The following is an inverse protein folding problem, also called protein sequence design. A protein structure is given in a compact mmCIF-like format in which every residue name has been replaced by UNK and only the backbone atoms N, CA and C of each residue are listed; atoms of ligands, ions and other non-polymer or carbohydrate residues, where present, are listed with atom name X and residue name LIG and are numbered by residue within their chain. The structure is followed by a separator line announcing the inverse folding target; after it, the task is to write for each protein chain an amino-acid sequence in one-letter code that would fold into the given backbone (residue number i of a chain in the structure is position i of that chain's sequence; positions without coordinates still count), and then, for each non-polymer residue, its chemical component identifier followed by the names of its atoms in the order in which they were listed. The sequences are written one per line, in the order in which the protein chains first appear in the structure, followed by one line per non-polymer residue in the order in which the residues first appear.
data_IF_808254820954
#
_entry.id   IF_808254820954
#
_cell.length_a   1.000
_cell.length_b   1.000
_cell.length_c   1.000
_cell.angle_alpha   90.00
_cell.angle_beta   90.00
_cell.angle_gamma   90.00
#
_symmetry.space_group_name_H-M   'P 1'
#
loop_
_entity.id
_entity.type
_entity.pdbx_description
1 polymer ?
#
# COMPACT_ATOMS: atom_id res chain seq x y z
N UNK A 1 -2.55 10.30 -23.41
CA UNK A 1 -3.34 10.84 -23.05
C UNK A 1 -4.68 10.02 -22.31
N UNK A 2 -5.29 9.12 -23.49
CA UNK A 2 -6.49 8.58 -23.46
C UNK A 2 -6.54 7.26 -22.10
N UNK A 3 -5.65 6.93 -21.97
CA UNK A 3 -5.32 5.66 -21.55
C UNK A 3 -5.21 6.12 -19.75
N UNK A 4 -4.15 6.64 -19.39
CA UNK A 4 -4.15 7.48 -17.91
C UNK A 4 -5.44 7.84 -17.49
N UNK A 5 -6.56 8.36 -18.18
CA UNK A 5 -7.39 8.50 -17.73
C UNK A 5 -8.57 6.93 -17.54
N UNK A 6 -8.47 6.09 -18.35
CA UNK A 6 -8.69 4.36 -17.34
C UNK A 6 -8.24 4.11 -16.40
N UNK A 7 -7.11 4.27 -16.35
CA UNK A 7 -6.62 3.87 -15.34
C UNK A 7 -7.34 4.51 -13.84
N UNK A 8 -7.00 6.11 -13.49
CA UNK A 8 -7.77 6.79 -13.26
C UNK A 8 -9.55 6.49 -12.58
N UNK A 9 -9.49 6.01 -13.59
CA UNK A 9 -11.16 5.43 -13.82
C UNK A 9 -11.87 4.48 -13.30
N UNK A 10 -10.38 3.40 -13.35
CA UNK A 10 -10.94 1.86 -12.87
C UNK A 10 -10.58 2.10 -11.32
N UNK A 11 -9.58 2.75 -10.56
CA UNK A 11 -9.49 2.76 -9.33
C UNK A 11 -11.01 3.47 -9.14
N UNK A 12 -11.28 4.63 -9.46
CA UNK A 12 -12.37 5.42 -9.00
C UNK A 12 -14.08 4.30 -9.02
N UNK A 13 -13.72 3.65 -9.92
CA UNK A 13 -15.30 2.58 -10.06
C UNK A 13 -15.67 2.01 -9.12
N UNK A 14 -14.32 1.54 -7.94
CA UNK A 14 -14.69 0.36 -6.77
C UNK A 14 -15.23 1.60 -5.67
N UNK A 15 -15.06 2.61 -5.54
CA UNK A 15 -15.22 3.81 -4.51
C UNK A 15 -16.90 4.51 -4.92
N UNK A 16 -17.79 4.29 -5.50
CA UNK A 16 -18.90 4.87 -6.18
C UNK A 16 -20.29 4.34 -5.43
N UNK A 17 -19.86 3.91 -4.37
CA UNK A 17 -21.53 3.87 -3.67
C UNK A 17 -21.65 4.05 -2.31
N UNK A 18 -21.91 4.97 -1.39
CA UNK A 18 -22.71 4.97 -0.16
C UNK A 18 -21.88 6.41 0.35
N UNK A 19 -22.84 7.55 0.78
CA UNK A 19 -22.51 8.34 1.66
C UNK A 19 -22.37 7.91 3.10
N UNK A 20 -22.05 8.77 3.58
CA UNK A 20 -21.70 8.73 4.87
C UNK A 20 -20.82 7.27 5.46
N UNK A 21 -19.21 7.62 5.40
CA UNK A 21 -18.02 7.17 5.37
C UNK A 21 -18.07 6.68 7.47
N UNK A 22 -19.10 5.62 7.53
CA UNK A 22 -17.98 4.38 8.83
C UNK A 22 -16.60 4.02 7.68
N UNK A 23 -15.09 4.68 8.40
CA UNK A 23 -14.14 4.25 7.99
C UNK A 23 -14.23 2.94 8.25
N UNK A 24 -14.05 2.55 6.56
CA UNK A 24 -14.16 1.28 5.99
C UNK A 24 -12.85 0.47 6.64
N UNK A 25 -12.86 -0.43 7.56
CA UNK A 25 -11.45 -1.09 7.71
C UNK A 25 -10.74 -1.65 6.76
N UNK A 26 -9.60 -1.34 6.78
CA UNK A 26 -9.11 -1.90 5.89
C UNK A 26 -8.01 -3.29 5.96
N UNK A 27 -8.68 -4.42 5.15
CA UNK A 27 -8.43 -5.81 5.64
C UNK A 27 -7.38 -6.17 4.65
N UNK A 28 -7.19 -7.37 4.81
CA UNK A 28 -5.98 -7.91 3.97
C UNK A 28 -6.90 -8.54 2.39
N UNK A 29 -8.27 -8.99 2.53
CA UNK A 29 -9.15 -9.03 1.51
C UNK A 29 -9.13 -8.01 0.53
N UNK A 30 -9.14 -6.36 0.75
CA UNK A 30 -9.37 -4.92 0.38
C UNK A 30 -8.02 -5.06 -0.17
N UNK A 31 -6.83 -5.30 0.55
CA UNK A 31 -5.16 -5.27 -0.39
C UNK A 31 -5.21 -6.70 -1.32
N UNK A 32 -5.67 -7.30 -0.76
CA UNK A 32 -5.52 -8.40 -2.22
C UNK A 32 -6.06 -7.98 -3.28
N UNK A 33 -7.72 -8.16 -3.41
CA UNK A 33 -8.75 -7.34 -4.40
C UNK A 33 -7.70 -6.23 -4.92
N UNK A 34 -7.45 -5.13 -4.45
CA UNK A 34 -6.56 -4.11 -4.89
C UNK A 34 -5.46 -4.55 -5.68
N UNK A 35 -4.51 -5.55 -5.58
CA UNK A 35 -3.17 -6.03 -5.88
C UNK A 35 -4.06 -6.56 -7.12
N UNK A 36 -4.95 -7.28 -7.05
CA UNK A 36 -5.72 -8.23 -8.50
C UNK A 36 -6.16 -6.94 -9.86
N UNK A 37 -6.76 -6.02 -9.20
CA UNK A 37 -7.51 -5.36 -10.38
C UNK A 37 -5.80 -4.39 -10.59
N UNK A 38 -5.16 -4.16 -9.86
CA UNK A 38 -4.03 -3.61 -10.32
C UNK A 38 -2.79 -4.37 -10.97
N UNK A 39 -2.57 -5.28 -10.81
CA UNK A 39 -2.01 -6.25 -11.79
C UNK A 39 -3.16 -6.45 -12.86
N UNK A 40 -4.40 -6.20 -12.96
CA UNK A 40 -4.74 -6.11 -14.26
C UNK A 40 -4.90 -5.29 -15.23
N UNK A 41 -4.85 -3.97 -14.81
CA UNK A 41 -4.53 -2.64 -15.06
C UNK A 41 -3.56 -2.69 -15.67
N UNK A 42 -2.53 -2.98 -15.13
CA UNK A 42 -1.11 -3.18 -15.82
C UNK A 42 -0.97 -3.93 -16.67
N UNK A 43 -1.92 -5.17 -17.14
CA UNK A 43 -1.53 -5.91 -18.25
C UNK A 43 -1.71 -4.91 -19.74
N UNK A 44 -2.26 -3.56 -19.48
CA UNK A 44 -2.94 -2.18 -20.28
C UNK A 44 -1.64 -1.76 -20.57
N UNK A 45 -0.94 -1.95 -19.90
CA UNK A 45 0.29 -1.01 -20.29
C UNK A 45 1.75 -1.58 -20.47
N UNK A 46 2.46 -0.78 -20.90
CA UNK A 46 4.13 -1.15 -21.21
C UNK A 46 4.53 -0.47 -20.25
N UNK A 47 5.81 -0.88 -19.73
CA UNK A 47 7.05 -0.49 -18.81
C UNK A 47 7.95 0.78 -19.99
N UNK A 48 8.13 1.96 -19.13
CA UNK A 48 9.38 2.60 -20.28
C UNK A 48 10.75 2.04 -20.40
N UNK A 49 11.44 1.15 -19.35
CA UNK A 49 12.34 0.67 -19.56
C UNK A 49 12.32 -0.40 -20.20
N UNK A 50 13.26 -1.46 -20.29
CA UNK A 50 13.20 -2.76 -20.16
C UNK A 50 13.72 -3.30 -19.11
N UNK A 51 12.89 -4.04 -19.10
CA UNK A 51 12.87 -4.80 -16.87
C UNK A 51 13.77 -6.14 -17.30
N UNK A 52 13.89 -6.48 -18.56
CA UNK A 52 15.10 -7.60 -18.62
C UNK A 52 16.24 -7.42 -18.34
N UNK A 53 16.64 -5.77 -18.30
CA UNK A 53 18.42 -5.29 -18.32
C UNK A 53 18.19 -4.97 -16.72
N UNK A 54 17.32 -4.67 -16.23
CA UNK A 54 16.74 -3.90 -14.97
C UNK A 54 16.86 -5.00 -13.52
N UNK A 55 17.49 -6.06 -13.49
CA UNK A 55 17.50 -6.75 -12.44
C UNK A 55 18.13 -6.37 -11.29
N UNK A 56 16.99 -6.18 -10.07
CA UNK A 56 17.70 -5.91 -8.95
C UNK A 56 19.21 -6.55 -8.11
N UNK A 57 20.51 -5.99 -8.18
CA UNK A 57 21.58 -7.00 -7.49
C UNK A 57 20.87 -7.37 -6.34
N UNK A 58 20.77 -6.80 -5.43
CA UNK A 58 20.05 -6.72 -4.39
C UNK A 58 18.84 -7.89 -3.65
N UNK A 59 17.77 -8.07 -5.06
CA UNK A 59 17.00 -8.94 -5.22
C UNK A 59 16.99 -9.99 -5.88
N UNK A 60 17.98 -11.00 -6.41
CA UNK A 60 18.08 -11.96 -7.07
C UNK A 60 16.87 -12.49 -7.91
N UNK A 61 16.33 -12.55 -8.60
CA UNK A 61 15.00 -12.87 -9.38
C UNK A 61 13.83 -12.18 -9.49
N UNK A 62 14.33 -10.55 -9.03
CA UNK A 62 13.67 -9.29 -9.08
C UNK A 62 13.51 -8.40 -10.15
N UNK A 63 12.57 -8.19 -11.23
CA UNK A 63 12.61 -7.15 -12.07
C UNK A 63 12.11 -5.82 -11.84
N UNK A 64 12.82 -4.37 -11.86
CA UNK A 64 11.67 -3.32 -11.74
C UNK A 64 11.36 -2.98 -13.25
N UNK A 65 10.28 -2.76 -13.25
CA UNK A 65 9.24 -2.32 -14.40
C UNK A 65 9.28 -1.11 -13.90
N UNK A 66 9.66 0.16 -14.83
CA UNK A 66 9.00 1.75 -14.27
C UNK A 66 7.65 1.78 -15.68
N UNK A 67 6.98 2.66 -15.06
CA UNK A 67 6.17 3.49 -15.26
C UNK A 67 5.19 4.78 -15.40
N UNK A 68 4.80 5.50 -15.85
CA UNK A 68 4.44 7.35 -15.97
C UNK A 68 4.06 7.35 -14.53
N UNK A 69 3.42 6.44 -13.99
CA UNK A 69 3.10 6.52 -12.09
C UNK A 69 3.86 6.18 -11.10
N UNK A 70 5.09 5.45 -11.66
CA UNK A 70 5.93 4.68 -10.65
C UNK A 70 6.43 3.54 -11.22
N UNK A 71 6.91 3.01 -10.24
CA UNK A 71 7.87 1.76 -10.52
C UNK A 71 7.07 0.32 -9.53
N UNK A 72 7.47 -1.22 -10.58
CA UNK A 72 6.69 -2.33 -9.88
C UNK A 72 8.06 -2.92 -9.99
N UNK A 73 8.41 -3.33 -8.62
CA UNK A 73 9.21 -4.69 -8.42
C UNK A 73 8.33 -5.84 -9.42
N UNK A 74 8.56 -6.76 -9.77
CA UNK A 74 7.95 -8.18 -9.89
C UNK A 74 9.07 -9.04 -9.82
N UNK A 75 8.57 -10.30 -9.68
CA UNK A 75 9.08 -11.49 -10.24
C UNK A 75 9.20 -12.46 -11.46
N UNK A 76 9.13 -11.26 -12.42
CA UNK A 76 9.07 -11.11 -13.69
C UNK A 76 9.71 -10.28 -14.62
N UNK A 77 9.76 -10.30 -16.06
CA UNK A 77 9.94 -9.10 -16.57
C UNK A 77 9.26 -8.89 -17.79
N UNK A 78 8.07 -9.73 -17.36
CA UNK A 78 7.13 -9.29 -18.74
C UNK A 78 6.20 -8.94 -17.80
N UNK A 79 4.83 -9.20 -18.30
CA UNK A 79 3.17 -8.29 -17.48
C UNK A 79 3.29 -9.16 -16.05
N UNK A 80 3.52 -8.40 -14.63
CA UNK A 80 2.85 -9.62 -13.67
C UNK A 80 1.90 -9.71 -13.66
N UNK A 81 1.14 -11.00 -12.65
CA UNK A 81 0.42 -11.42 -12.16
C UNK A 81 0.30 -10.82 -10.73
N UNK A 82 -0.94 -10.32 -10.08
CA UNK A 82 -1.02 -10.39 -8.49
C UNK A 82 0.30 -10.79 -7.59
N UNK A 83 0.56 -12.26 -7.77
CA UNK A 83 1.39 -13.56 -7.00
C UNK A 83 2.45 -12.75 -7.45
N UNK A 84 3.16 -12.00 -8.55
CA UNK A 84 4.11 -12.11 -8.53
C UNK A 84 4.87 -10.36 -8.44
N UNK A 85 4.08 -9.37 -8.17
CA UNK A 85 3.82 -8.09 -7.91
C UNK A 85 4.58 -8.51 -6.47
N UNK A 86 5.79 -7.81 -6.09
CA UNK A 86 6.11 -7.65 -4.73
C UNK A 86 6.15 -6.46 -3.78
N UNK A 87 6.24 -4.89 -4.92
CA UNK A 87 6.51 -4.28 -4.24
C UNK A 87 6.43 -2.96 -5.49
N UNK A 88 5.23 -2.00 -5.60
CA UNK A 88 4.69 -1.04 -6.11
C UNK A 88 4.93 0.28 -5.48
N UNK A 89 5.79 0.83 -6.33
CA UNK A 89 5.92 2.42 -5.55
C UNK A 89 5.12 3.33 -6.64
N UNK A 90 4.74 4.52 -6.17
CA UNK A 90 3.37 5.32 -7.01
C UNK A 90 3.99 6.67 -6.51
N UNK A 91 4.49 7.84 -7.53
CA UNK A 91 4.65 9.01 -6.97
C UNK A 91 3.89 9.92 -7.68
N UNK A 92 2.89 9.43 -8.60
CA UNK A 92 1.55 10.71 -8.96
C UNK A 92 0.15 10.56 -8.44
N UNK A 93 -0.42 11.73 -8.36
CA UNK A 93 -1.50 11.15 -8.38
C UNK A 93 -2.51 10.38 -9.11
N UNK A 94 -2.50 9.86 -10.21
CA UNK A 94 -2.86 8.80 -10.96
C UNK A 94 -3.49 7.75 -10.51
N UNK A 95 -2.70 6.95 -9.72
CA UNK A 95 -2.84 5.92 -8.58
C UNK A 95 -3.51 6.41 -7.62
N UNK A 96 -4.48 5.70 -7.23
CA UNK A 96 -5.13 5.76 -5.87
C UNK A 96 -5.41 4.01 -5.15
N UNK A 97 -5.11 4.21 -3.86
CA UNK A 97 -4.91 2.97 -3.77
C UNK A 97 -6.19 2.56 -2.83
N UNK A 98 -6.09 1.21 -2.25
CA UNK A 98 -7.42 0.36 -2.17
C UNK A 98 -8.15 1.16 -0.32
N UNK A 99 -7.02 2.30 0.01
CA UNK A 99 -7.97 3.58 0.99
C UNK A 99 -8.65 4.34 0.22
N UNK A 100 -8.47 4.71 -1.06
CA UNK A 100 -8.62 6.12 -1.72
C UNK A 100 -7.59 6.77 -1.55
N UNK A 101 -6.42 6.43 -0.59
CA UNK A 101 -5.27 7.71 -0.62
C UNK A 101 -4.45 8.07 -2.03
N UNK A 102 -4.01 9.11 -2.48
CA UNK A 102 -3.49 9.67 -3.66
C UNK A 102 -2.31 10.51 -3.41
N UNK A 103 -1.03 10.01 -3.87
CA UNK A 103 -0.36 11.61 -3.62
C UNK A 103 -0.94 12.94 -3.98
N UNK A 104 -0.28 13.51 -2.90
CA UNK A 104 -0.60 15.02 -3.46
C UNK A 104 -1.80 15.21 -2.65
N UNK A 105 -2.29 14.45 -1.68
CA UNK A 105 -3.60 14.76 -0.27
C UNK A 105 -2.53 14.60 0.79
N UNK A 106 -3.14 15.73 1.50
CA UNK A 106 -2.51 16.55 2.82
C UNK A 106 -2.42 14.95 3.95
N UNK A 107 -1.59 15.31 4.98
CA UNK A 107 -1.31 14.56 5.71
C UNK A 107 -2.58 14.08 6.31
N UNK A 108 -3.74 15.31 6.66
CA UNK A 108 -5.12 15.08 7.28
C UNK A 108 -5.96 14.24 6.65
N UNK A 109 -5.92 14.87 5.15
CA UNK A 109 -6.77 13.56 4.72
C UNK A 109 -6.63 12.35 4.63
N UNK A 110 -5.17 11.83 4.21
CA UNK A 110 -4.90 10.66 4.49
C UNK A 110 -4.61 10.02 5.84
N UNK A 111 -4.64 10.79 6.95
CA UNK A 111 -4.80 9.88 7.95
C UNK A 111 -6.20 9.65 8.44
N UNK A 112 -7.13 11.21 8.02
CA UNK A 112 -9.07 10.47 7.70
C UNK A 112 -8.83 8.96 7.10
N UNK A 113 -8.71 8.84 5.83
CA UNK A 113 -8.49 7.49 5.43
C UNK A 113 -8.59 6.38 5.96
N UNK A 114 -7.53 6.55 6.86
CA UNK A 114 -6.88 5.67 7.80
C UNK A 114 -7.47 5.40 8.90
N UNK A 115 -8.42 6.41 8.78
CA UNK A 115 -9.28 6.50 10.47
C UNK A 115 -8.49 6.93 11.55
N UNK A 116 -7.40 7.28 11.54
CA UNK A 116 -6.43 7.58 12.72
C UNK A 116 -6.49 8.55 13.58
N UNK A 117 -6.66 8.62 14.65
CA UNK A 117 -7.38 9.75 15.19
C UNK A 117 -6.23 11.40 15.12
N UNK A 118 -6.53 12.01 14.75
CA UNK A 118 -5.92 13.59 14.90
C UNK A 118 -5.16 14.14 15.54
N UNK A 119 -4.79 13.35 17.00
CA UNK A 119 -4.64 13.65 18.57
C UNK A 119 -3.24 13.39 18.34
N UNK A 120 -1.88 14.27 18.34
CA UNK A 120 -0.71 13.98 18.82
C UNK A 120 0.24 12.82 17.90
N UNK A 121 0.80 13.64 17.82
CA UNK A 121 1.89 12.87 16.41
C UNK A 121 2.87 12.12 17.33
N UNK A 122 2.79 11.18 18.22
CA UNK A 122 3.59 10.19 18.53
C UNK A 122 3.07 9.14 18.54
N UNK A 123 3.62 7.89 18.12
CA UNK A 123 3.54 6.88 17.04
C UNK A 123 2.09 6.74 17.71
N UNK A 124 1.03 6.51 16.00
CA UNK A 124 -0.35 6.59 16.46
C UNK A 124 -0.45 4.66 15.96
N UNK A 125 -0.82 3.77 16.90
CA UNK A 125 -1.20 2.69 16.61
C UNK A 125 -2.34 2.21 16.75
N UNK A 126 -3.11 1.55 15.27
CA UNK A 126 -4.43 1.31 15.55
C UNK A 126 -4.34 -0.31 15.29
N UNK A 127 -5.19 -0.62 16.25
CA UNK A 127 -5.66 -2.06 16.16
C UNK A 127 -7.33 -2.31 14.91
N UNK A 128 -6.75 -2.79 14.41
CA UNK A 128 -8.15 -3.37 13.55
C UNK A 128 -8.81 -5.21 13.92
N UNK A 129 -9.77 -4.83 14.71
CA UNK A 129 -9.77 -6.54 15.14
C UNK A 129 -10.61 -6.72 14.27
N UNK A 130 -10.63 -7.33 13.12
CA UNK A 130 -11.34 -8.69 13.04
C UNK A 130 -10.78 -9.39 11.66
N UNK A 131 -10.99 -10.60 11.21
CA UNK A 131 -10.76 -11.34 10.35
C UNK A 131 -9.18 -10.69 9.72
N UNK A 132 -8.80 -9.73 9.47
CA UNK A 132 -7.92 -9.50 8.71
C UNK A 132 -7.08 -8.50 9.85
N UNK A 133 -5.61 -9.02 10.37
CA UNK A 133 -5.55 -8.28 11.06
C UNK A 133 -4.13 -7.65 10.92
N UNK A 134 -4.73 -5.77 11.16
CA UNK A 134 -3.59 -4.66 10.67
C UNK A 134 -3.47 -3.97 11.74
N UNK A 135 -2.01 -3.03 10.92
CA UNK A 135 -1.87 -2.31 12.56
C UNK A 135 -1.51 -0.93 11.83
N UNK A 136 -1.45 0.43 11.96
CA UNK A 136 -1.31 1.20 11.37
C UNK A 136 -0.24 2.27 12.80
N UNK A 137 0.70 2.80 12.27
CA UNK A 137 1.83 3.94 12.65
C UNK A 137 2.35 4.90 12.20
N UNK A 138 2.84 5.72 12.88
CA UNK A 138 3.44 7.30 11.80
C UNK A 138 4.82 7.25 12.05
N UNK A 139 5.41 7.60 11.25
CA UNK A 139 6.81 7.61 11.64
C UNK A 139 7.36 9.19 11.79
N UNK A 140 7.91 9.78 12.94
CA UNK A 140 8.40 11.19 13.38
C UNK A 140 9.71 11.20 13.39
N UNK A 141 9.79 12.47 12.85
CA UNK A 141 10.90 12.95 12.24
C UNK A 141 11.00 14.56 12.76
N UNK A 142 12.40 15.47 12.79
CA UNK A 142 12.39 16.79 13.62
C UNK A 142 11.16 17.32 12.49
N UNK A 143 10.71 17.25 11.81
CA UNK A 143 10.06 18.30 11.03
C UNK A 143 9.01 17.54 10.91
N UNK A 144 7.83 16.63 12.03
CA UNK A 144 6.75 16.46 11.54
C UNK A 144 6.68 14.64 11.85
N UNK A 145 5.40 14.75 10.97
CA UNK A 145 5.43 13.01 10.17
C UNK A 145 6.12 13.20 8.78
N UNK A 146 6.91 12.14 8.88
CA UNK A 146 7.63 11.55 7.37
C UNK A 146 7.21 10.35 7.02
N UNK A 147 6.16 9.57 7.57
CA UNK A 147 5.48 8.39 6.38
C UNK A 147 4.38 7.84 7.36
N UNK A 148 3.14 7.43 7.25
CA UNK A 148 2.29 6.71 7.64
C UNK A 148 2.87 5.17 7.05
N UNK A 149 2.42 4.08 7.93
CA UNK A 149 2.40 2.82 7.41
C UNK A 149 1.30 2.08 8.01
N UNK A 150 1.01 1.42 7.30
CA UNK A 150 -0.38 0.31 7.70
C UNK A 150 0.32 -1.29 7.06
N UNK A 151 0.37 -2.43 8.16
CA UNK A 151 0.39 -3.50 7.96
C UNK A 151 -0.91 -4.51 7.87
N UNK A 152 -0.82 -5.37 7.28
CA UNK A 152 -1.99 -6.58 7.88
C UNK A 152 -1.28 -7.77 6.95
N UNK A 153 -2.05 -8.74 7.37
CA UNK A 153 -2.08 -10.34 7.28
C UNK A 153 -3.22 -10.66 6.80
N UNK A 154 -3.03 -11.56 5.17
CA UNK A 154 -3.88 -12.53 5.02
C UNK A 154 -3.48 -14.07 5.56
N UNK A 155 -4.16 -14.36 6.31
CA UNK A 155 -3.87 -15.60 7.14
C UNK A 155 -4.10 -16.69 6.74
N UNK A 156 -4.97 -16.60 5.39
CA UNK A 156 -4.87 -17.61 4.58
C UNK A 156 -4.10 -18.51 3.46
N UNK A 157 -3.57 -19.76 4.06
CA UNK A 157 -2.86 -20.17 3.07
C UNK A 157 -2.09 -20.13 1.63
N UNK A 158 -1.75 -19.74 1.24
CA UNK A 158 -0.20 -19.01 1.68
C UNK A 158 -0.04 -17.81 2.53
N UNK A 159 0.19 -17.90 3.69
CA UNK A 159 -0.06 -16.45 4.84
C UNK A 159 0.67 -15.25 3.68
N UNK A 160 0.26 -13.83 3.42
CA UNK A 160 0.56 -13.01 2.73
C UNK A 160 0.47 -11.91 3.82
N UNK A 161 1.73 -11.02 3.83
CA UNK A 161 1.93 -9.90 4.72
C UNK A 161 1.90 -8.89 3.57
N UNK A 162 1.21 -7.56 3.67
CA UNK A 162 0.25 -6.62 3.08
C UNK A 162 1.40 -5.27 3.68
N UNK A 163 1.99 -4.30 3.08
CA UNK A 163 2.75 -3.09 3.88
C UNK A 163 2.19 -2.12 3.00
N UNK A 164 1.41 -0.98 3.23
CA UNK A 164 1.04 0.03 2.49
C UNK A 164 1.97 1.22 3.72
N UNK A 165 2.78 1.72 2.65
CA UNK A 165 3.78 2.99 2.98
C UNK A 165 3.55 4.17 2.31
N UNK A 166 3.00 5.41 3.11
CA UNK A 166 2.76 6.87 2.52
C UNK A 166 3.69 7.53 3.42
N UNK A 167 4.50 8.01 2.06
CA UNK A 167 5.66 9.17 2.39
C UNK A 167 5.21 10.40 2.34
N UNK A 168 5.70 11.20 3.42
CA UNK A 168 5.49 12.31 3.69
C UNK A 168 6.13 13.35 3.77
N UNK A 169 6.05 14.40 2.97
CA UNK A 169 7.00 15.76 2.82
C UNK A 169 6.15 17.01 2.83
N UNK A 170 6.47 17.34 4.33
CA UNK A 170 5.97 18.73 4.91
C UNK A 170 4.52 18.14 5.17
N UNK A 171 3.59 18.39 4.65
CA UNK A 171 1.81 18.05 5.20
C UNK A 171 1.50 17.35 3.61
N UNK A 172 2.37 16.71 2.92
CA UNK A 172 1.79 16.20 1.75
C UNK A 172 1.84 14.69 1.28
N UNK A 173 0.84 13.93 1.01
CA UNK A 173 1.33 12.96 0.60
C UNK A 173 2.27 12.21 -0.81
N UNK A 174 3.83 12.58 -0.81
CA UNK A 174 4.52 12.64 -1.48
C UNK A 174 5.05 11.01 -2.44
N UNK A 175 4.84 10.33 -1.65
CA UNK A 175 4.66 8.46 -2.53
C UNK A 175 3.87 7.82 -1.58
N UNK A 176 3.57 6.65 -2.22
CA UNK A 176 2.89 5.64 -1.69
C UNK A 176 3.80 4.24 -1.96
N UNK A 177 3.88 3.35 -1.41
CA UNK A 177 4.29 2.47 -1.31
C UNK A 177 3.59 0.70 -1.06
N UNK A 178 3.25 -0.03 -1.69
CA UNK A 178 2.68 -1.19 -1.68
C UNK A 178 2.92 -2.37 -1.74
N UNK A 179 3.68 -3.09 -0.58
CA UNK A 179 4.48 -4.25 -0.52
C UNK A 179 3.48 -5.58 0.01
N UNK A 180 3.86 -6.92 -0.95
CA UNK A 180 2.86 -7.72 -0.72
C UNK A 180 4.42 -9.10 -0.35
N UNK A 181 4.55 -9.80 0.98
CA UNK A 181 5.44 -10.45 0.75
C UNK A 181 5.14 -11.88 1.40
N UNK A 182 5.93 -12.85 0.90
CA UNK A 182 5.10 -14.40 2.14
C UNK A 182 5.76 -14.59 3.39
N UNK A 183 4.93 -14.64 4.24
CA UNK A 183 4.92 -14.73 5.31
C UNK A 183 4.39 -16.07 5.89
N UNK A 184 4.89 -16.12 7.56
CA UNK A 184 4.32 -17.89 7.75
C UNK A 184 3.08 -17.16 8.64
N UNK A 185 2.44 -18.05 9.56
CA UNK A 185 1.46 -17.73 10.81
C UNK A 185 2.49 -17.75 11.79
N UNK A 186 3.46 -18.25 11.93
CA UNK A 186 3.73 -17.34 12.97
C UNK A 186 4.85 -16.39 13.46
N UNK A 187 4.99 -15.88 12.24
CA UNK A 187 6.00 -14.50 11.90
C UNK A 187 4.06 -13.35 11.98
N UNK A 188 3.52 -13.55 11.66
CA UNK A 188 2.55 -13.06 11.84
C UNK A 188 1.98 -12.47 12.99
N UNK A 189 1.79 -13.70 13.83
CA UNK A 189 1.58 -13.81 15.54
C UNK A 189 2.57 -12.79 15.78
N UNK A 190 3.45 -13.17 15.62
CA UNK A 190 4.65 -12.73 16.19
C UNK A 190 4.50 -11.03 16.11
N UNK A 191 4.75 -10.60 14.43
CA UNK A 191 4.59 -9.30 14.37
C UNK A 191 3.46 -8.69 15.41
N UNK A 192 2.16 -9.51 15.41
CA UNK A 192 1.08 -8.57 15.52
C UNK A 192 1.07 -9.08 17.36
N UNK A 193 1.80 -9.53 18.05
CA UNK A 193 2.52 -9.62 19.36
C UNK A 193 2.87 -8.03 19.56
N UNK A 194 3.94 -8.00 18.67
CA UNK A 194 4.97 -6.99 19.11
C UNK A 194 4.10 -5.69 19.14
N UNK A 195 3.38 -5.65 17.59
CA UNK A 195 2.81 -4.26 17.53
C UNK A 195 1.79 -4.05 18.87
N UNK A 196 1.02 -4.97 19.22
CA UNK A 196 0.09 -4.75 20.21
C UNK A 196 1.10 -4.62 21.72
N UNK A 197 1.84 -4.97 21.80
CA UNK A 197 2.85 -4.31 22.78
C UNK A 197 3.88 -2.66 22.80
N UNK A 198 3.80 -2.62 21.55
CA UNK A 198 3.60 -1.15 21.28
C UNK A 198 2.78 -0.43 21.88
N UNK A 199 1.37 -0.27 21.35
CA UNK A 199 -0.02 0.00 21.43
C UNK A 199 -0.06 0.25 23.00
N UNK A 200 0.28 -0.98 23.81
CA UNK A 200 -0.15 -0.57 25.48
C UNK A 200 0.94 -0.40 26.20
N UNK A 201 1.86 0.46 25.16
CA UNK A 201 3.04 1.28 26.48
C UNK A 201 2.44 2.75 26.01
N UNK A 202 1.55 3.07 25.39
CA UNK A 202 1.30 4.26 24.42
C UNK A 202 -0.20 5.27 25.24
#
# INVERSE_FOLDING_TARGET
MKFLKRMAAFCAAAMLTGSAALAQEYDAQQAKSWMEQFAQALSQLAPVNDPAQTLDPARPGEYLQEYEFGTVQAATSGKPTAAQIEEIDVSTAQVTDARGIRVGMTLNEALNGLSIPQTEANLAVLNTQEAGVGWCWAYLGEGGVYGVEWLTYDLTEPVTEYTLTYVIDGDTVSGIRVKAAASTRAQAEAGLATAQEIADKQ
#
